data_IF_405992633700
#
_entry.id   IF_405992633700
#
_cell.length_a   1.000
_cell.length_b   1.000
_cell.length_c   1.000
_cell.angle_alpha   90.00
_cell.angle_beta   90.00
_cell.angle_gamma   90.00
#
_symmetry.space_group_name_H-M   'P 1'
#
loop_
_entity.id
_entity.type
_entity.pdbx_description
1 polymer ?
#
# COMPACT_ATOMS: atom_id res chain seq x y z
N UNK A 1 4.41 -11.12 1.43
CA UNK A 1 3.17 -11.41 1.67
C UNK A 1 1.93 -10.36 0.71
N UNK A 2 2.22 -9.06 1.57
CA UNK A 2 1.66 -7.92 1.16
C UNK A 2 1.58 -7.46 -0.55
N UNK A 3 3.44 -7.70 -0.84
CA UNK A 3 3.78 -7.26 -2.54
C UNK A 3 3.13 -7.88 -3.32
N UNK A 4 3.09 -9.01 -3.05
CA UNK A 4 2.66 -10.49 -4.02
C UNK A 4 1.07 -9.79 -4.25
N UNK A 5 -0.01 -9.26 -3.39
CA UNK A 5 -0.84 -9.04 -3.67
C UNK A 5 -1.50 -7.35 -4.59
N UNK A 6 -0.52 -7.05 -3.48
CA UNK A 6 -0.15 -5.59 -4.84
C UNK A 6 -0.39 -5.67 -5.81
N UNK A 7 0.76 -6.57 -6.63
CA UNK A 7 1.29 -6.79 -7.97
C UNK A 7 0.17 -7.44 -8.68
N UNK A 8 -0.42 -8.51 -8.06
CA UNK A 8 -1.59 -9.32 -8.68
C UNK A 8 -2.73 -7.99 -8.96
N UNK A 9 -2.78 -7.41 -8.37
CA UNK A 9 -3.72 -6.27 -8.27
C UNK A 9 -3.83 -5.41 -9.25
N UNK A 10 -2.52 -4.80 -9.48
CA UNK A 10 -2.28 -4.25 -10.57
C UNK A 10 -2.27 -4.67 -11.92
N UNK A 11 -1.89 -6.08 -11.67
CA UNK A 11 -2.13 -6.82 -13.12
C UNK A 11 -3.28 -7.34 -13.41
N UNK A 12 -4.18 -7.05 -12.52
CA UNK A 12 -6.00 -7.43 -12.63
C UNK A 12 -6.66 -6.13 -13.10
N UNK A 13 -5.77 -4.52 -12.80
CA UNK A 13 -6.21 -2.98 -13.16
C UNK A 13 -5.12 -2.58 -13.94
N UNK A 14 -5.17 -3.46 -15.16
CA UNK A 14 -4.26 -2.30 -16.29
C UNK A 14 -4.24 -0.73 -16.49
N UNK A 15 -5.28 0.23 -16.62
CA UNK A 15 -5.49 1.59 -16.34
C UNK A 15 -4.79 2.18 -15.29
N UNK A 16 -5.00 1.20 -13.84
CA UNK A 16 -3.98 1.72 -13.34
C UNK A 16 -2.41 1.82 -12.91
N UNK A 17 -2.26 0.42 -13.54
CA UNK A 17 -1.04 0.14 -13.86
C UNK A 17 -0.43 0.56 -14.83
N UNK A 18 -0.96 1.55 -15.99
CA UNK A 18 -0.04 2.43 -16.82
C UNK A 18 -0.26 3.58 -16.39
N UNK A 19 -1.08 3.90 -15.24
CA UNK A 19 -1.51 5.46 -14.40
C UNK A 19 0.07 5.40 -13.26
N UNK A 20 0.16 3.84 -12.23
CA UNK A 20 1.05 3.95 -11.90
C UNK A 20 3.02 3.99 -12.70
N UNK A 21 2.62 3.75 -13.76
CA UNK A 21 3.93 3.61 -14.39
C UNK A 21 4.35 4.91 -15.03
N UNK A 22 3.38 6.04 -15.16
CA UNK A 22 3.38 7.22 -15.71
C UNK A 22 4.32 7.89 -14.43
N UNK A 23 3.94 7.74 -13.27
CA UNK A 23 4.47 8.21 -12.19
C UNK A 23 5.53 8.12 -12.12
N UNK A 24 6.18 6.40 -11.92
CA UNK A 24 7.15 6.21 -11.17
C UNK A 24 8.47 6.07 -12.49
N UNK A 25 8.25 5.51 -13.31
CA UNK A 25 9.06 5.68 -14.60
C UNK A 25 10.16 7.10 -15.18
N UNK A 26 9.31 8.30 -15.17
CA UNK A 26 10.00 9.37 -14.66
C UNK A 26 10.91 9.33 -13.97
N UNK A 27 11.11 9.19 -12.22
CA UNK A 27 11.08 9.26 -11.66
C UNK A 27 12.56 8.23 -11.27
N UNK A 28 12.68 6.94 -12.07
CA UNK A 28 13.09 6.47 -12.21
C UNK A 28 14.31 6.41 -13.13
N UNK A 29 13.64 6.78 -14.29
CA UNK A 29 15.03 7.57 -15.03
C UNK A 29 15.48 8.78 -15.05
N UNK A 30 15.38 9.73 -14.13
CA UNK A 30 16.21 10.50 -13.52
C UNK A 30 17.22 10.37 -12.53
N UNK A 31 16.88 9.34 -11.58
CA UNK A 31 17.96 8.62 -10.59
C UNK A 31 17.61 7.52 -10.53
N UNK A 32 18.39 6.06 -10.93
CA UNK A 32 17.99 4.74 -10.81
C UNK A 32 17.97 4.26 -9.37
N UNK A 33 18.47 5.32 -8.09
CA UNK A 33 18.13 4.83 -6.87
C UNK A 33 18.03 5.97 -6.58
N UNK A 34 16.14 6.50 -6.10
CA UNK A 34 15.73 7.37 -5.34
C UNK A 34 15.93 7.84 -4.16
N UNK A 35 15.90 8.43 -3.49
CA UNK A 35 16.18 9.16 -2.32
C UNK A 35 14.71 8.95 -1.32
N UNK A 36 14.64 8.98 -0.36
CA UNK A 36 13.84 8.49 0.85
C UNK A 36 12.73 9.92 0.24
N UNK A 37 12.84 11.03 0.44
CA UNK A 37 11.92 12.10 0.14
C UNK A 37 11.32 12.14 -1.23
N UNK A 38 12.11 11.45 -2.54
CA UNK A 38 11.77 11.08 -3.78
C UNK A 38 10.03 10.00 -3.52
N UNK A 39 10.94 8.96 -2.99
CA UNK A 39 10.02 8.12 -2.93
C UNK A 39 8.19 8.59 -1.90
N UNK A 40 8.52 9.29 -0.67
CA UNK A 40 7.56 9.79 -0.42
C UNK A 40 6.69 10.68 -1.32
N UNK A 41 6.97 11.71 -2.15
CA UNK A 41 6.29 12.15 -2.91
C UNK A 41 5.13 11.09 -4.19
N UNK A 42 5.64 10.16 -4.05
CA UNK A 42 5.14 8.87 -5.03
C UNK A 42 3.67 8.73 -4.75
N UNK A 43 2.63 9.61 -4.79
CA UNK A 43 1.59 9.59 -3.84
C UNK A 43 0.28 8.26 -4.50
N UNK A 44 0.55 8.29 -5.64
CA UNK A 44 -0.10 6.75 -6.49
C UNK A 44 0.15 5.50 -6.08
N UNK A 45 1.96 5.16 -6.06
CA UNK A 45 2.48 4.26 -5.12
C UNK A 45 1.89 4.13 -4.13
N UNK A 46 2.05 4.90 -2.87
CA UNK A 46 1.21 5.22 -1.45
C UNK A 46 -0.27 4.46 -1.55
N UNK A 47 -0.70 5.14 -2.26
CA UNK A 47 -2.32 5.09 -3.19
C UNK A 47 -2.45 3.20 -2.73
N UNK A 48 -1.58 2.95 -4.06
CA UNK A 48 -1.81 1.47 -4.20
C UNK A 48 -1.79 0.97 -3.25
N UNK A 49 -0.65 0.52 -2.30
CA UNK A 49 0.39 0.30 -1.44
C UNK A 49 -0.76 0.09 -0.18
N UNK A 50 -1.49 1.24 0.20
CA UNK A 50 -2.79 1.49 1.29
C UNK A 50 -3.85 0.96 1.16
N UNK A 51 -4.43 0.96 -0.12
CA UNK A 51 -5.40 0.40 -0.86
C UNK A 51 -5.32 -1.42 -0.66
N UNK A 52 -4.16 -1.74 -1.18
CA UNK A 52 -4.29 -3.09 -1.44
C UNK A 52 -3.88 -3.88 0.27
N UNK A 53 -3.43 -2.98 1.06
CA UNK A 53 -3.76 -3.24 2.25
C UNK A 53 -4.85 -2.98 3.12
N UNK A 54 -5.79 -2.36 2.40
CA UNK A 54 -7.57 -2.43 2.66
C UNK A 54 -7.68 -3.44 2.65
N UNK A 55 -7.42 -4.03 1.22
CA UNK A 55 -8.13 -5.39 0.98
C UNK A 55 -7.98 -6.65 1.22
N UNK A 56 -6.66 -6.60 1.31
CA UNK A 56 -6.07 -7.24 1.65
C UNK A 56 -4.79 -7.63 2.64
N UNK A 57 -4.85 -7.19 3.94
CA UNK A 57 -4.35 -7.24 5.06
C UNK A 57 -3.70 -8.55 5.41
N UNK A 58 -2.38 -8.28 5.61
CA UNK A 58 -1.80 -9.42 6.07
C UNK A 58 -1.89 -9.99 7.36
N UNK A 59 -2.09 -9.07 8.41
CA UNK A 59 -2.89 -8.95 9.65
C UNK A 59 -4.18 -8.70 9.73
N UNK A 60 -5.79 -10.15 9.44
CA UNK A 60 -6.45 -9.00 9.36
C UNK A 60 -7.22 -8.83 10.90
N UNK A 61 -6.30 -9.29 11.96
CA UNK A 61 -7.20 -8.92 13.49
C UNK A 61 -5.99 -9.20 13.99
N UNK A 62 -5.94 -7.87 15.35
CA UNK A 62 -5.19 -8.30 16.69
C UNK A 62 -5.85 -8.11 17.77
N UNK A 63 -5.92 -8.93 18.16
CA UNK A 63 -6.41 -10.05 19.58
C UNK A 63 -5.98 -9.03 20.70
N UNK A 64 -6.41 -8.61 21.88
CA UNK A 64 -6.40 -7.77 23.24
C UNK A 64 -7.35 -8.81 23.72
N UNK A 65 -7.04 -9.10 25.21
CA UNK A 65 -7.60 -9.33 26.41
C UNK A 65 -7.76 -8.27 27.44
N UNK A 66 -8.76 -8.72 28.08
CA UNK A 66 -9.13 -7.23 29.17
C UNK A 66 -8.44 -8.16 30.19
N UNK A 67 -8.22 -7.13 31.22
CA UNK A 67 -7.53 -7.86 32.57
C UNK A 67 -8.45 -7.60 34.05
N UNK A 68 -9.71 -7.07 33.40
CA UNK A 68 -10.87 -6.48 34.13
C UNK A 68 -12.22 -5.86 33.38
N UNK A 69 -12.95 -5.89 33.84
CA UNK A 69 -15.04 -5.59 33.48
C UNK A 69 -14.38 -4.14 33.11
N UNK A 70 -14.64 -4.02 31.16
CA UNK A 70 -14.91 -3.07 30.73
C UNK A 70 -16.26 -2.88 29.61
N UNK A 71 -16.57 -1.55 30.40
CA UNK A 71 -18.05 -1.38 28.88
C UNK A 71 -16.90 -1.03 27.32
N UNK A 72 -17.33 -1.28 26.78
CA UNK A 72 -17.20 -1.01 25.58
C UNK A 72 -19.00 -1.07 24.49
N UNK A 73 -18.80 0.71 24.00
CA UNK A 73 -20.44 0.52 23.20
C UNK A 73 -21.58 1.25 24.20
N UNK A 74 -21.85 0.75 25.40
CA UNK A 74 -22.58 1.16 26.48
C UNK A 74 -23.46 -0.42 27.08
#
# INVERSE_FOLDING_TARGET
AGSSWTLWLLATHPGYQECFRGEVLPVIAANSQPDYNTLKDLKLLESIVMESLRILPPVPMTLRKSGKDSWVDG
#
